data_IF_703826697733
#
_entry.id   IF_703826697733
#
_cell.length_a   1.000
_cell.length_b   1.000
_cell.length_c   1.000
_cell.angle_alpha   90.00
_cell.angle_beta   90.00
_cell.angle_gamma   90.00
#
_symmetry.space_group_name_H-M   'P 1'
#
loop_
_entity.id
_entity.type
_entity.pdbx_description
1 polymer ?
#
# COMPACT_ATOMS: atom_id res chain seq x y z
N UNK A 1 27.04 -35.38 38.42
CA UNK A 1 25.91 -35.82 38.91
C UNK A 1 25.35 -34.34 38.49
N UNK A 2 25.24 -33.14 37.94
CA UNK A 2 24.40 -31.85 37.25
C UNK A 2 22.91 -31.94 37.31
N UNK A 3 22.71 -31.07 38.61
CA UNK A 3 20.87 -30.80 37.97
C UNK A 3 20.44 -29.73 37.01
N UNK A 4 19.83 -30.30 36.28
CA UNK A 4 18.83 -29.36 35.61
C UNK A 4 17.92 -29.03 35.82
N UNK A 5 18.19 -27.38 35.56
CA UNK A 5 17.21 -26.06 35.62
C UNK A 5 15.95 -26.67 35.14
N UNK A 6 14.97 -26.23 35.89
CA UNK A 6 13.24 -26.71 35.73
C UNK A 6 13.00 -25.79 34.41
N UNK A 7 11.87 -26.66 33.71
CA UNK A 7 10.76 -26.04 32.90
C UNK A 7 9.69 -24.88 33.63
N UNK A 8 9.27 -24.53 32.74
CA UNK A 8 7.97 -23.36 33.29
C UNK A 8 8.08 -22.24 33.03
N UNK A 9 8.30 -21.49 32.04
CA UNK A 9 7.75 -20.04 31.54
C UNK A 9 7.22 -19.80 29.95
N UNK A 10 6.67 -20.61 29.93
CA UNK A 10 5.44 -20.77 28.49
C UNK A 10 4.48 -20.01 28.63
N UNK A 11 4.76 -18.32 28.22
CA UNK A 11 3.53 -17.35 28.32
C UNK A 11 2.66 -17.84 27.08
N UNK A 12 1.91 -18.66 27.05
CA UNK A 12 0.54 -19.37 25.84
C UNK A 12 0.49 -17.60 25.41
N UNK A 13 0.52 -17.60 23.67
CA UNK A 13 -0.16 -17.08 23.28
C UNK A 13 -1.89 -16.20 22.98
N UNK A 14 -2.16 -17.35 23.67
CA UNK A 14 -3.49 -17.41 24.05
C UNK A 14 -4.29 -16.43 24.77
N UNK A 15 -3.00 -16.09 26.47
CA UNK A 15 -3.55 -14.35 26.70
C UNK A 15 -2.98 -13.30 26.71
N UNK A 16 -2.54 -13.22 25.11
CA UNK A 16 -2.41 -11.62 24.87
C UNK A 16 -3.21 -11.34 23.88
N UNK A 17 -4.63 -12.33 23.45
CA UNK A 17 -5.16 -11.92 22.55
C UNK A 17 -7.03 -11.92 23.80
N UNK A 18 -6.91 -12.30 24.70
CA UNK A 18 -7.84 -12.37 25.46
C UNK A 18 -8.87 -10.50 25.78
N UNK A 19 -8.36 -9.80 25.53
CA UNK A 19 -8.12 -7.84 25.44
C UNK A 19 -8.84 -7.35 24.47
N UNK A 20 -8.66 -7.63 23.04
CA UNK A 20 -9.57 -7.14 22.13
C UNK A 20 -11.00 -7.41 21.20
N UNK A 21 -11.81 -6.26 22.19
CA UNK A 21 -12.85 -6.07 22.09
C UNK A 21 -12.78 -5.60 20.52
N UNK A 22 -13.69 -6.11 19.62
CA UNK A 22 -13.50 -5.67 17.94
C UNK A 22 -14.17 -4.08 18.69
N UNK A 23 -13.49 -3.19 18.08
CA UNK A 23 -14.31 -1.85 17.70
C UNK A 23 -15.50 -1.83 16.87
N UNK A 24 -16.13 -0.81 17.66
CA UNK A 24 -17.39 -0.87 16.78
C UNK A 24 -17.39 -0.47 15.11
N UNK A 25 -18.14 -1.72 14.91
CA UNK A 25 -17.93 -1.47 13.13
C UNK A 25 -18.51 0.39 12.77
N UNK A 26 -17.84 0.86 12.67
CA UNK A 26 -17.82 1.97 12.28
C UNK A 26 -19.24 1.73 10.88
N UNK A 27 -20.33 2.57 11.27
CA UNK A 27 -21.13 2.19 9.37
C UNK A 27 -20.00 2.87 8.70
N UNK A 28 -19.60 1.39 7.63
CA UNK A 28 -19.00 2.30 6.61
C UNK A 28 -19.62 2.56 5.57
N UNK A 29 -19.81 4.04 4.68
CA UNK A 29 -20.36 4.67 3.70
C UNK A 29 -19.75 3.67 2.51
N UNK A 30 -20.46 2.87 1.79
CA UNK A 30 -19.92 2.18 0.59
C UNK A 30 -19.65 3.20 -0.87
N UNK A 31 -18.61 2.64 -1.39
CA UNK A 31 -18.34 3.63 -2.59
C UNK A 31 -19.38 4.03 -3.22
N UNK A 32 -19.44 5.19 -3.31
CA UNK A 32 -20.62 5.63 -4.74
C UNK A 32 -19.97 6.30 -5.89
N UNK A 33 -20.59 5.08 -7.12
CA UNK A 33 -20.04 5.35 -8.49
C UNK A 33 -19.88 6.94 -8.85
N UNK A 34 -19.14 7.35 -9.24
CA UNK A 34 -18.87 8.82 -10.01
C UNK A 34 -18.81 8.90 -11.59
N UNK A 35 -18.90 7.74 -12.33
CA UNK A 35 -18.98 7.88 -13.66
C UNK A 35 -20.05 7.27 -13.98
N UNK A 36 -20.74 8.07 -15.22
CA UNK A 36 -21.98 7.91 -15.34
C UNK A 36 -22.45 7.41 -16.67
N UNK A 37 -21.01 7.03 -17.28
CA UNK A 37 -21.17 5.65 -18.12
C UNK A 37 -21.48 4.46 -17.26
N UNK A 38 -22.49 3.71 -17.88
CA UNK A 38 -22.52 2.56 -17.35
C UNK A 38 -21.21 1.32 -17.47
N UNK A 39 -20.51 0.85 -16.22
CA UNK A 39 -19.61 0.36 -16.39
C UNK A 39 -19.64 -1.38 -17.25
N UNK A 40 -18.60 -1.53 -18.37
CA UNK A 40 -18.64 -2.58 -19.00
C UNK A 40 -18.78 -3.56 -17.87
N UNK A 41 -19.38 -4.68 -18.94
CA UNK A 41 -19.81 -6.28 -18.22
C UNK A 41 -17.96 -7.04 -18.39
N UNK A 42 -17.61 -7.63 -17.38
CA UNK A 42 -16.52 -8.42 -17.06
C UNK A 42 -15.28 -8.33 -15.72
N UNK A 43 -14.72 -9.08 -15.97
CA UNK A 43 -13.98 -9.07 -14.38
C UNK A 43 -12.20 -8.38 -14.65
N UNK A 44 -12.56 -8.00 -13.27
CA UNK A 44 -11.23 -7.35 -13.01
C UNK A 44 -10.30 -8.27 -12.45
N UNK A 45 -9.11 -8.29 -12.75
CA UNK A 45 -7.99 -8.90 -11.78
C UNK A 45 -6.65 -7.86 -11.98
N UNK A 46 -5.84 -8.18 -10.88
CA UNK A 46 -4.39 -7.65 -11.37
C UNK A 46 -3.42 -8.80 -11.70
N UNK A 47 -2.08 -7.94 -12.41
CA UNK A 47 -0.89 -8.78 -12.90
C UNK A 47 -0.04 -8.74 -12.12
N UNK A 48 0.70 -9.13 -10.93
CA UNK A 48 1.80 -8.78 -10.40
C UNK A 48 3.04 -9.26 -11.13
N UNK A 49 4.00 -8.57 -11.87
CA UNK A 49 5.17 -8.49 -12.56
C UNK A 49 6.22 -8.97 -11.39
N UNK A 50 6.72 -10.42 -12.06
CA UNK A 50 7.80 -11.11 -10.86
C UNK A 50 9.12 -10.37 -11.45
N UNK A 51 9.96 -11.01 -10.27
CA UNK A 51 11.04 -10.46 -10.36
C UNK A 51 12.36 -11.31 -10.30
N UNK A 52 13.20 -11.55 -10.74
CA UNK A 52 14.21 -11.94 -11.38
C UNK A 52 15.55 -11.85 -10.35
N UNK A 53 15.77 -12.47 -9.25
CA UNK A 53 16.98 -11.77 -8.31
C UNK A 53 17.89 -13.53 -8.69
N UNK A 54 19.13 -13.02 -8.76
CA UNK A 54 20.39 -13.92 -9.04
C UNK A 54 20.56 -14.38 -7.30
N UNK A 55 20.49 -15.61 -7.32
CA UNK A 55 21.29 -16.30 -6.35
C UNK A 55 22.05 -16.85 -6.37
N UNK A 56 23.74 -16.41 -7.06
CA UNK A 56 24.96 -16.27 -6.44
C UNK A 56 25.84 -15.84 -7.31
N UNK A 57 27.21 -15.31 -6.93
CA UNK A 57 27.98 -14.59 -7.22
C UNK A 57 28.31 -13.24 -6.64
N UNK A 58 29.01 -12.92 -6.71
CA UNK A 58 29.54 -11.59 -6.03
C UNK A 58 28.72 -10.23 -6.49
N UNK A 59 27.18 -10.29 -5.96
CA UNK A 59 26.35 -9.03 -7.07
C UNK A 59 26.87 -7.93 -5.81
N UNK A 60 27.03 -6.39 -5.68
CA UNK A 60 26.52 -5.49 -4.74
C UNK A 60 25.32 -5.25 -5.06
N UNK A 61 24.14 -5.64 -4.67
CA UNK A 61 23.14 -5.88 -4.68
C UNK A 61 22.67 -3.96 -4.02
N UNK A 62 23.40 -2.66 -4.60
CA UNK A 62 22.80 -1.65 -4.10
C UNK A 62 21.00 -1.63 -3.45
N UNK A 63 19.91 -2.11 -3.68
CA UNK A 63 18.67 -2.35 -3.75
C UNK A 63 18.69 -3.33 -2.88
N UNK A 64 19.21 -4.38 -2.03
CA UNK A 64 18.71 -5.22 -1.52
C UNK A 64 17.44 -5.41 -0.65
N UNK A 65 17.12 -4.06 0.15
CA UNK A 65 16.91 -3.52 1.18
C UNK A 65 15.27 -3.31 0.21
N UNK A 66 15.08 -2.64 -0.67
CA UNK A 66 14.28 -2.45 -1.04
C UNK A 66 13.75 -2.99 -2.65
N UNK A 67 12.61 -3.42 -2.59
CA UNK A 67 12.25 -4.33 -3.64
C UNK A 67 11.14 -3.53 -4.29
N UNK A 68 11.45 -3.00 -5.81
CA UNK A 68 10.09 -2.58 -6.67
C UNK A 68 8.84 -3.77 -7.06
N UNK A 69 7.99 -3.18 -6.89
CA UNK A 69 6.48 -3.51 -7.17
C UNK A 69 5.76 -2.84 -8.16
N UNK A 70 4.98 -3.44 -9.41
CA UNK A 70 4.71 -3.35 -10.68
C UNK A 70 3.68 -4.33 -10.95
N UNK A 71 2.38 -3.32 -10.85
CA UNK A 71 1.78 -4.14 -11.13
C UNK A 71 0.66 -3.91 -12.44
N UNK A 72 -0.30 -4.67 -12.78
CA UNK A 72 -0.79 -4.48 -14.22
C UNK A 72 -2.68 -4.63 -13.90
N UNK A 73 -3.31 -3.42 -14.14
CA UNK A 73 -5.02 -3.64 -13.65
C UNK A 73 -5.25 -3.97 -15.01
N UNK A 74 -5.91 -5.46 -15.05
CA UNK A 74 -6.55 -5.85 -16.44
C UNK A 74 -8.68 -6.56 -16.16
N UNK A 75 -8.35 -5.51 -17.63
CA UNK A 75 -10.02 -5.78 -17.76
C UNK A 75 -9.99 -7.07 -18.65
N UNK A 76 -10.99 -8.02 -18.30
CA UNK A 76 -11.37 -8.93 -19.44
C UNK A 76 -13.35 -8.92 -19.65
N UNK A 77 -13.64 -8.87 -20.69
CA UNK A 77 -14.97 -8.28 -21.34
C UNK A 77 -16.14 -10.03 -21.14
N UNK A 78 -16.74 -9.40 -20.51
CA UNK A 78 -17.96 -10.95 -21.07
C UNK A 78 -17.57 -11.78 -22.56
N UNK A 79 -17.33 -13.18 -21.94
CA UNK A 79 -16.93 -14.00 -23.15
C UNK A 79 -15.46 -14.16 -23.02
N UNK A 80 -14.59 -13.69 -22.35
CA UNK A 80 -13.30 -14.36 -22.28
C UNK A 80 -12.98 -15.23 -20.73
N UNK A 81 -12.35 -16.22 -21.50
CA UNK A 81 -11.79 -16.99 -20.18
C UNK A 81 -11.32 -16.44 -19.45
N UNK A 82 -11.29 -17.44 -17.99
CA UNK A 82 -11.07 -16.55 -16.61
C UNK A 82 -9.26 -17.05 -17.19
N UNK A 83 -8.26 -16.23 -17.13
CA UNK A 83 -6.95 -16.67 -17.44
C UNK A 83 -6.59 -16.22 -18.78
N UNK A 84 -7.73 -15.90 -19.77
CA UNK A 84 -7.63 -15.34 -20.84
C UNK A 84 -6.54 -14.17 -21.13
N UNK A 85 -6.48 -13.25 -22.46
CA UNK A 85 -5.65 -12.03 -22.78
C UNK A 85 -6.90 -11.15 -21.88
N UNK A 86 -6.41 -10.37 -21.28
CA UNK A 86 -7.17 -9.19 -20.64
C UNK A 86 -6.11 -7.74 -21.67
N UNK A 87 -7.22 -6.52 -21.26
CA UNK A 87 -6.66 -5.57 -21.79
C UNK A 87 -6.08 -4.81 -20.57
N UNK A 88 -5.06 -4.19 -20.33
CA UNK A 88 -4.70 -3.36 -19.10
C UNK A 88 -5.10 -2.13 -19.33
N UNK A 89 -5.76 -1.60 -18.32
CA UNK A 89 -6.22 -0.45 -17.85
C UNK A 89 -5.76 0.11 -16.72
N UNK A 90 -4.49 0.12 -16.67
CA UNK A 90 -4.54 0.85 -15.41
C UNK A 90 -2.78 0.09 -14.98
N UNK A 91 -2.27 0.78 -13.78
CA UNK A 91 -1.10 -0.04 -13.29
C UNK A 91 -0.75 0.24 -11.61
N UNK A 92 -0.28 -0.28 -10.98
CA UNK A 92 0.27 0.52 -9.35
C UNK A 92 1.91 0.04 -9.46
N UNK A 93 2.47 1.80 -9.18
CA UNK A 93 4.07 1.40 -8.83
C UNK A 93 4.09 1.45 -7.50
N UNK A 94 5.03 0.76 -7.14
CA UNK A 94 4.98 0.78 -5.15
C UNK A 94 6.65 0.36 -4.97
N UNK A 95 6.51 0.31 -4.13
CA UNK A 95 8.14 -0.14 -3.46
C UNK A 95 8.10 -0.94 -2.24
N UNK A 96 8.06 -2.34 -1.81
CA UNK A 96 8.76 -2.24 -0.56
C UNK A 96 9.86 -2.49 0.11
N UNK A 97 9.57 -1.87 1.31
CA UNK A 97 11.22 -1.41 2.11
C UNK A 97 11.17 -2.60 3.46
N UNK A 98 12.35 -3.71 3.26
CA UNK A 98 12.24 -4.48 3.67
C UNK A 98 12.98 -4.23 5.21
N UNK A 99 12.38 -3.46 6.22
CA UNK A 99 12.81 -3.17 7.31
C UNK A 99 12.97 -4.38 7.92
N UNK A 100 12.66 -5.35 8.52
CA UNK A 100 12.75 -6.49 9.00
C UNK A 100 13.78 -7.37 8.94
N UNK A 101 14.66 -6.92 7.26
CA UNK A 101 15.66 -7.42 6.77
C UNK A 101 17.12 -6.52 7.48
N UNK A 102 16.75 -5.30 7.27
CA UNK A 102 17.47 -4.08 7.73
C UNK A 102 17.98 -4.31 8.96
N UNK A 103 16.69 -4.80 9.53
CA UNK A 103 17.43 -5.06 11.36
C UNK A 103 18.00 -6.12 11.53
N UNK A 104 17.68 -7.31 10.85
CA UNK A 104 18.41 -8.52 11.06
C UNK A 104 19.95 -8.46 10.44
N UNK A 105 20.14 -7.38 9.79
CA UNK A 105 21.37 -7.55 9.07
C UNK A 105 22.89 -6.29 9.70
N UNK A 106 21.94 -5.14 10.98
CA UNK A 106 22.40 -4.62 11.51
C UNK A 106 22.61 -2.85 10.83
N UNK A 107 21.80 -2.72 9.44
CA UNK A 107 21.29 -1.70 8.92
C UNK A 107 20.63 -0.70 9.29
N UNK A 108 19.87 -1.05 10.02
CA UNK A 108 18.50 -0.01 10.63
C UNK A 108 18.99 1.36 10.84
N UNK A 109 20.27 1.53 11.03
CA UNK A 109 20.89 2.52 11.78
C UNK A 109 21.27 3.96 9.97
N UNK A 110 21.27 2.86 9.36
CA UNK A 110 20.98 3.50 7.78
C UNK A 110 20.12 3.67 6.96
N UNK A 111 18.26 3.42 8.24
CA UNK A 111 17.67 3.48 6.99
C UNK A 111 16.96 4.90 5.87
N UNK A 112 18.02 6.06 6.63
CA UNK A 112 17.45 6.92 5.96
C UNK A 112 18.75 7.20 4.70
N UNK A 113 19.53 7.16 4.82
CA UNK A 113 20.51 7.04 3.91
C UNK A 113 20.10 5.97 2.81
N UNK A 114 19.93 4.44 2.99
CA UNK A 114 19.02 3.52 2.04
C UNK A 114 18.23 4.63 1.54
N UNK A 115 17.37 5.45 1.95
CA UNK A 115 16.42 5.76 1.47
C UNK A 115 16.92 6.85 0.16
N UNK A 116 17.55 7.61 0.49
CA UNK A 116 18.32 8.82 -0.02
C UNK A 116 19.10 8.25 -1.39
N UNK A 117 19.61 7.29 -1.15
CA UNK A 117 20.81 6.78 -2.21
C UNK A 117 19.83 6.11 -3.09
N UNK A 118 18.51 5.84 -3.09
CA UNK A 118 17.47 5.16 -3.82
C UNK A 118 17.03 5.92 -4.73
N UNK A 119 16.11 6.75 -3.97
CA UNK A 119 15.68 8.17 -5.08
C UNK A 119 14.96 8.96 -3.86
N UNK A 120 15.23 10.45 -4.68
CA UNK A 120 14.63 11.89 -3.63
C UNK A 120 12.82 11.45 -3.13
N UNK A 121 12.37 10.80 -4.03
CA UNK A 121 11.01 10.65 -3.30
C UNK A 121 10.70 9.57 -2.38
N UNK A 122 11.87 8.59 -2.42
CA UNK A 122 11.54 7.82 -0.77
C UNK A 122 12.26 8.87 0.64
N UNK A 123 14.00 8.96 -0.32
CA UNK A 123 13.87 9.89 0.98
C UNK A 123 13.10 10.97 1.34
N UNK A 124 12.47 11.49 0.75
CA UNK A 124 11.44 12.58 0.79
C UNK A 124 10.35 12.38 2.15
N UNK A 125 9.42 10.80 1.78
CA UNK A 125 8.89 9.79 2.53
C UNK A 125 9.52 9.51 3.70
N UNK A 126 11.20 8.80 3.84
CA UNK A 126 11.44 9.16 4.89
C UNK A 126 11.87 10.27 5.54
N UNK A 127 12.51 11.06 5.09
CA UNK A 127 12.93 12.39 5.85
C UNK A 127 11.50 12.72 6.98
N UNK A 128 10.10 12.88 6.45
CA UNK A 128 9.06 13.48 6.58
C UNK A 128 7.99 12.59 7.96
N UNK A 129 8.56 10.76 7.91
CA UNK A 129 7.66 10.35 8.26
C UNK A 129 8.87 9.86 9.64
N UNK A 130 10.10 9.47 9.24
CA UNK A 130 10.68 8.39 10.00
C UNK A 130 11.94 9.09 10.75
N UNK A 131 11.94 8.70 11.55
CA UNK A 131 13.44 8.88 12.26
C UNK A 131 14.66 8.03 11.77
N UNK A 132 15.87 8.27 11.57
CA UNK A 132 17.31 7.40 11.53
C UNK A 132 16.93 6.46 11.69
N UNK A 133 16.08 5.86 12.39
CA UNK A 133 16.61 4.24 12.54
C UNK A 133 15.12 3.46 11.63
N UNK A 134 13.66 4.41 11.02
CA UNK A 134 13.52 3.43 10.37
C UNK A 134 11.67 3.92 11.51
N UNK A 135 12.07 4.67 12.72
CA UNK A 135 10.61 4.70 13.31
C UNK A 135 10.17 6.08 13.18
N UNK A 136 8.62 6.07 13.62
CA UNK A 136 8.19 7.06 13.19
C UNK A 136 8.36 8.04 14.21
N UNK A 137 8.58 9.80 13.67
CA UNK A 137 9.10 10.82 14.34
C UNK A 137 7.73 11.22 15.39
N UNK A 138 6.42 11.10 14.73
CA UNK A 138 5.52 11.02 16.07
C UNK A 138 5.15 9.94 17.07
N UNK A 139 5.67 9.93 18.35
CA UNK A 139 5.30 8.62 18.95
C UNK A 139 4.08 8.31 19.39
N UNK A 140 2.89 8.96 19.14
CA UNK A 140 1.53 8.64 19.18
C UNK A 140 1.52 7.89 17.61
N UNK A 141 2.33 7.01 16.79
CA UNK A 141 2.35 6.18 15.85
C UNK A 141 2.90 5.22 16.25
N UNK A 142 3.92 5.70 17.14
CA UNK A 142 4.75 3.76 17.64
C UNK A 142 4.27 3.06 17.93
N UNK A 143 3.35 2.28 16.79
CA UNK A 143 2.72 0.99 18.14
C UNK A 143 3.89 0.67 17.59
N UNK A 144 4.09 -1.18 18.18
CA UNK A 144 4.47 -2.41 18.75
C UNK A 144 4.42 -2.83 17.23
N UNK A 145 4.55 -2.42 16.02
CA UNK A 145 4.19 -2.83 14.62
C UNK A 145 5.58 -2.71 13.84
N UNK A 146 5.94 -4.04 14.10
CA UNK A 146 7.60 -4.27 13.43
C UNK A 146 7.68 -4.81 12.01
N UNK A 147 6.65 -4.46 11.09
CA UNK A 147 6.72 -4.88 9.93
C UNK A 147 7.60 -4.09 8.96
N UNK A 148 7.64 -4.64 7.75
CA UNK A 148 8.11 -4.05 6.51
C UNK A 148 7.12 -3.11 5.77
N UNK A 149 7.35 -2.75 4.79
CA UNK A 149 6.84 -0.94 4.17
C UNK A 149 6.28 -1.10 3.13
N UNK A 150 4.88 -1.43 2.53
CA UNK A 150 4.81 -1.00 0.97
C UNK A 150 4.47 0.41 0.53
N UNK A 151 5.15 0.94 0.05
CA UNK A 151 5.09 2.57 -0.25
C UNK A 151 4.62 2.52 -1.50
N UNK A 152 3.35 2.89 -1.45
CA UNK A 152 2.69 3.17 -2.80
C UNK A 152 3.01 4.59 -3.54
N UNK A 153 3.67 4.30 -4.90
CA UNK A 153 4.42 5.65 -5.40
C UNK A 153 3.42 5.89 -6.57
N UNK A 154 2.72 5.30 -6.74
CA UNK A 154 1.70 5.52 -7.68
C UNK A 154 0.31 4.22 -8.68
N UNK A 155 -1.15 4.85 -8.35
CA UNK A 155 -1.53 3.83 -8.66
C UNK A 155 -2.36 4.58 -9.66
N UNK A 156 -2.93 4.40 -11.11
CA UNK A 156 -2.90 5.14 -12.53
C UNK A 156 -4.08 4.49 -13.15
N UNK A 157 -5.08 4.45 -13.28
CA UNK A 157 -6.02 4.27 -14.05
C UNK A 157 -6.84 5.01 -15.26
N UNK A 158 -6.60 4.57 -16.64
CA UNK A 158 -6.96 5.35 -17.54
C UNK A 158 -8.39 6.10 -17.35
N UNK A 159 -8.31 7.27 -17.88
CA UNK A 159 -9.79 8.22 -17.54
C UNK A 159 -11.20 7.30 -17.85
N UNK A 160 -11.33 7.13 -18.84
CA UNK A 160 -12.38 6.15 -19.06
C UNK A 160 -13.10 5.07 -17.76
N UNK A 161 -11.55 4.48 -17.03
CA UNK A 161 -12.29 3.46 -16.07
C UNK A 161 -12.47 4.11 -14.80
N UNK A 162 -11.67 5.71 -14.76
CA UNK A 162 -11.85 6.22 -13.50
C UNK A 162 -13.57 6.34 -13.08
N UNK A 163 -13.84 6.50 -11.89
CA UNK A 163 -14.93 6.98 -10.62
C UNK A 163 -15.99 4.94 -10.62
N UNK A 164 -15.04 4.43 -10.92
CA UNK A 164 -16.11 3.01 -10.62
C UNK A 164 -15.30 2.45 -9.48
N UNK A 165 -13.91 2.93 -8.76
CA UNK A 165 -14.38 1.92 -7.47
C UNK A 165 -12.28 1.18 -8.00
N UNK A 166 -12.10 1.20 -9.24
CA UNK A 166 -10.99 0.08 -9.88
C UNK A 166 -9.54 0.42 -8.40
N UNK A 167 -9.54 1.36 -8.65
CA UNK A 167 -8.22 1.78 -8.18
C UNK A 167 -7.79 1.20 -6.68
N UNK A 168 -9.62 1.26 -5.92
CA UNK A 168 -9.21 0.73 -4.16
C UNK A 168 -9.65 -1.23 -4.49
N UNK A 169 -10.10 -1.57 -5.81
CA UNK A 169 -10.26 -2.97 -6.18
C UNK A 169 -8.80 -3.33 -6.30
N UNK A 170 -8.13 -2.80 -7.23
CA UNK A 170 -6.49 -3.38 -7.53
C UNK A 170 -5.60 -3.25 -5.73
N UNK A 171 -5.97 -2.07 -5.86
CA UNK A 171 -4.74 -1.99 -4.84
C UNK A 171 -5.27 -2.73 -2.87
N UNK A 172 -6.30 -3.38 -2.83
CA UNK A 172 -6.59 -4.15 -2.21
C UNK A 172 -6.51 -5.93 -2.45
N UNK A 173 -6.35 -5.90 -3.97
CA UNK A 173 -6.25 -6.90 -4.36
C UNK A 173 -4.53 -7.35 -4.51
N UNK A 174 -3.96 -6.33 -4.87
CA UNK A 174 -2.81 -6.22 -4.54
C UNK A 174 -1.78 -6.50 -3.18
N UNK A 175 -2.79 -5.74 -2.37
CA UNK A 175 -1.76 -6.07 -0.51
C UNK A 175 -2.33 -8.00 -0.47
N UNK A 176 -3.93 -8.22 -0.56
CA UNK A 176 -4.47 -9.73 -0.78
C UNK A 176 -3.27 -10.69 -1.19
N UNK A 177 -2.84 -10.25 -2.21
CA UNK A 177 -1.72 -11.35 -2.90
C UNK A 177 -0.12 -10.95 -2.37
N UNK A 178 0.18 -10.42 -2.22
CA UNK A 178 1.65 -10.03 -1.49
C UNK A 178 1.57 -11.53 -0.30
N UNK A 179 3.01 -12.32 -0.21
CA UNK A 179 2.38 -13.75 0.18
C UNK A 179 3.37 -13.75 1.47
N UNK A 180 3.45 -12.31 2.44
CA UNK A 180 4.06 -12.16 3.40
C UNK A 180 3.59 -11.03 3.90
N UNK A 181 2.98 -10.42 3.42
CA UNK A 181 2.28 -8.80 3.94
C UNK A 181 1.41 -8.82 5.22
N UNK A 182 1.60 -9.63 5.97
CA UNK A 182 1.18 -9.95 7.32
C UNK A 182 1.38 -9.18 8.54
N UNK A 183 0.50 -8.14 8.56
CA UNK A 183 1.14 -7.17 10.27
C UNK A 183 2.10 -5.83 9.62
N UNK A 184 2.06 -5.92 7.99
CA UNK A 184 3.02 -4.86 7.72
C UNK A 184 2.19 -3.24 7.27
N UNK A 185 3.08 -2.04 7.24
CA UNK A 185 2.66 -1.14 6.52
C UNK A 185 2.15 -0.56 5.49
N UNK A 186 1.48 -0.36 4.67
CA UNK A 186 0.98 0.46 3.31
C UNK A 186 1.11 2.21 3.62
N UNK A 187 1.87 2.70 3.10
CA UNK A 187 2.07 3.76 2.98
C UNK A 187 1.72 4.60 1.43
N UNK A 188 1.04 5.75 1.54
CA UNK A 188 0.80 6.51 0.38
C UNK A 188 0.89 7.96 0.20
N UNK A 189 1.05 8.93 -0.82
CA UNK A 189 0.83 9.96 -0.74
C UNK A 189 -0.72 10.44 -1.48
N UNK A 190 -1.61 11.14 -0.74
CA UNK A 190 -2.63 10.99 -2.02
C UNK A 190 -2.67 12.24 -2.95
N UNK A 191 -1.82 12.78 -2.77
CA UNK A 191 -1.39 13.77 -4.20
C UNK A 191 -1.86 13.55 -5.17
N UNK A 192 -2.52 14.05 -5.97
CA UNK A 192 -2.39 14.03 -7.58
C UNK A 192 -0.98 13.77 -7.97
N UNK A 193 -0.48 12.91 -9.20
CA UNK A 193 0.60 13.24 -9.91
C UNK A 193 0.42 13.78 -10.89
N UNK A 194 1.45 15.11 -10.81
CA UNK A 194 1.83 15.84 -11.81
C UNK A 194 2.13 14.88 -13.40
N UNK A 195 0.49 15.11 -14.19
CA UNK A 195 0.96 14.73 -15.41
C UNK A 195 1.81 15.37 -16.46
N UNK A 196 2.99 14.70 -16.24
CA UNK A 196 4.26 15.40 -17.54
C UNK A 196 3.39 15.23 -19.46
N UNK A 197 3.85 17.12 -19.52
CA UNK A 197 3.08 17.73 -20.38
C UNK A 197 3.71 16.78 -21.98
N UNK A 198 4.26 15.65 -21.75
CA UNK A 198 4.11 15.06 -23.30
C UNK A 198 3.04 14.13 -23.16
N UNK A 199 2.30 13.56 -22.33
CA UNK A 199 1.01 12.93 -22.82
C UNK A 199 -0.36 13.85 -22.33
N UNK A 200 -0.31 14.93 -22.29
CA UNK A 200 -1.20 15.72 -21.77
C UNK A 200 -2.28 15.62 -23.01
N UNK A 201 -3.56 14.72 -23.18
CA UNK A 201 -4.70 15.35 -23.31
C UNK A 201 -5.42 16.53 -22.92
N UNK A 202 -5.30 17.74 -24.20
CA UNK A 202 -5.97 18.84 -23.28
C UNK A 202 -7.37 18.68 -22.75
N UNK A 203 -7.26 18.28 -21.67
CA UNK A 203 -8.40 18.72 -20.40
C UNK A 203 -8.27 18.08 -18.99
N UNK A 204 -7.21 17.29 -19.02
CA UNK A 204 -7.02 15.99 -18.33
C UNK A 204 -6.46 17.18 -16.65
N UNK A 205 -6.49 18.45 -16.37
CA UNK A 205 -6.13 18.99 -15.33
C UNK A 205 -7.41 18.61 -14.48
N UNK A 206 -6.69 18.63 -13.12
CA UNK A 206 -8.35 18.98 -11.77
C UNK A 206 -8.64 20.43 -11.98
N UNK A 207 -9.65 20.84 -12.87
CA UNK A 207 -10.36 22.10 -12.54
C UNK A 207 -10.32 22.32 -10.83
N UNK A 208 -10.30 21.58 -10.28
CA UNK A 208 -10.23 21.88 -8.62
C UNK A 208 -9.11 22.11 -8.10
N UNK A 209 -9.16 23.43 -6.99
CA UNK A 209 -7.84 23.31 -5.80
C UNK A 209 -7.31 22.12 -5.94
N UNK A 210 -5.86 21.92 -5.53
CA UNK A 210 -4.95 20.85 -4.86
C UNK A 210 -5.54 20.39 -3.96
N UNK A 211 -5.75 21.17 -3.46
CA UNK A 211 -6.16 21.11 -1.46
C UNK A 211 -7.45 20.29 -1.80
N UNK A 212 -8.59 20.74 -2.85
CA UNK A 212 -9.71 19.82 -2.59
C UNK A 212 -9.40 18.25 -3.27
N UNK A 213 -8.56 18.53 -4.33
CA UNK A 213 -8.44 17.13 -5.05
C UNK A 213 -7.65 16.04 -3.78
N UNK A 214 -6.71 16.57 -3.48
CA UNK A 214 -5.79 15.61 -2.42
C UNK A 214 -6.83 15.32 -0.67
N UNK A 215 -8.02 16.77 -0.57
CA UNK A 215 -9.10 16.40 0.46
C UNK A 215 -9.87 15.08 -0.32
N UNK A 216 -10.27 14.95 -1.58
CA UNK A 216 -11.02 13.54 -2.09
C UNK A 216 -10.00 12.45 -2.30
N UNK A 217 -9.35 12.66 -2.33
CA UNK A 217 -8.26 11.40 -2.51
C UNK A 217 -8.20 10.73 -1.40
N UNK A 218 -7.70 11.46 -0.01
CA UNK A 218 -8.01 10.88 1.33
C UNK A 218 -9.00 10.42 1.77
N UNK A 219 -10.04 10.79 1.15
CA UNK A 219 -11.75 10.22 1.35
C UNK A 219 -11.87 9.19 0.62
N UNK A 220 -10.92 8.72 -0.58
CA UNK A 220 -11.52 7.63 -1.34
C UNK A 220 -10.46 6.53 -1.13
N UNK A 221 -9.07 7.23 -0.35
CA UNK A 221 -8.32 5.86 0.07
C UNK A 221 -8.85 5.37 1.86
N UNK A 222 -8.97 6.65 2.20
CA UNK A 222 -9.75 6.35 3.45
C UNK A 222 -11.16 4.89 3.72
N UNK A 223 -11.26 4.47 2.65
CA UNK A 223 -12.69 3.32 2.17
C UNK A 223 -11.95 2.51 2.57
N UNK A 224 -10.62 2.33 2.45
CA UNK A 224 -9.66 0.80 2.66
C UNK A 224 -9.37 1.23 3.72
N UNK A 225 -9.87 1.51 4.53
CA UNK A 225 -9.01 1.76 6.13
C UNK A 225 -7.84 2.97 6.27
N UNK A 226 -7.32 3.58 5.23
CA UNK A 226 -6.10 4.08 5.17
C UNK A 226 -6.75 6.02 5.86
N UNK A 227 -5.79 6.04 7.00
CA UNK A 227 -5.27 7.15 7.99
C UNK A 227 -4.16 7.83 7.37
N UNK A 228 -4.37 9.56 7.80
CA UNK A 228 -3.40 10.47 7.72
C UNK A 228 -2.49 10.19 8.83
N UNK A 229 -0.84 10.32 8.27
CA UNK A 229 0.15 9.66 9.27
C UNK A 229 0.09 10.47 10.46
N UNK A 230 0.06 12.06 9.30
CA UNK A 230 0.31 13.27 10.60
C UNK A 230 -0.69 14.11 10.53
N UNK A 231 -1.40 15.25 11.54
CA UNK A 231 -2.07 16.65 11.26
C UNK A 231 -1.23 17.64 10.89
N UNK A 232 -0.04 17.43 10.96
CA UNK A 232 0.85 18.41 9.95
C UNK A 232 0.92 18.82 8.46
N UNK A 233 0.24 20.49 8.32
CA UNK A 233 -0.21 20.40 7.25
C UNK A 233 0.66 20.14 6.10
N UNK A 234 1.87 19.87 5.70
CA UNK A 234 3.38 19.42 4.98
C UNK A 234 3.19 18.21 4.90
N UNK A 235 2.49 17.18 5.57
CA UNK A 235 2.55 15.76 5.62
C UNK A 235 1.32 15.21 5.70
N UNK A 236 1.02 14.71 4.09
CA UNK A 236 0.01 14.34 3.62
C UNK A 236 0.03 13.14 3.50
N UNK A 237 0.48 12.14 3.99
CA UNK A 237 0.66 11.05 3.90
C UNK A 237 -0.10 10.07 4.58
N UNK A 238 -0.51 9.05 4.17
CA UNK A 238 -1.69 7.74 5.17
C UNK A 238 -0.85 6.60 5.42
N UNK A 239 -1.56 5.76 5.77
CA UNK A 239 -1.11 4.95 6.44
C UNK A 239 -1.96 3.77 6.83
N UNK A 240 -2.22 2.60 6.03
CA UNK A 240 -2.92 1.81 6.97
C UNK A 240 -2.25 -0.09 7.40
N UNK A 241 -2.42 -0.75 7.80
CA UNK A 241 -2.13 -1.95 8.12
C UNK A 241 -2.85 -3.01 8.15
N UNK A 242 -2.06 -3.93 7.44
CA UNK A 242 -2.57 -5.28 6.81
C UNK A 242 -3.17 -6.21 7.70
N UNK A 243 -2.79 -6.21 8.58
CA UNK A 243 -3.60 -7.28 9.93
C UNK A 243 -5.27 -6.74 10.41
N UNK A 244 -4.80 -5.57 10.27
CA UNK A 244 -5.96 -4.70 10.79
C UNK A 244 -7.08 -4.16 9.57
N UNK A 245 -6.81 -4.76 8.09
CA UNK A 245 -7.51 -3.88 7.05
C UNK A 245 -9.26 -4.75 7.08
N UNK A 246 -10.05 -3.53 7.38
CA UNK A 246 -11.16 -3.40 7.27
C UNK A 246 -11.84 -2.50 6.57
N UNK A 247 -13.00 -2.36 5.66
CA UNK A 247 -13.54 -3.16 5.40
C UNK A 247 -13.39 -4.72 4.18
N UNK A 248 -14.30 -5.73 4.02
CA UNK A 248 -14.12 -6.93 2.82
C UNK A 248 -14.48 -5.60 2.08
N UNK A 249 -13.63 -5.81 0.41
CA UNK A 249 -13.62 -5.36 -0.73
C UNK A 249 -14.89 -5.35 -1.06
N UNK A 250 -15.98 -6.08 -1.27
CA UNK A 250 -16.98 -6.27 -1.60
C UNK A 250 -18.27 -5.31 -0.44
N UNK A 251 -17.58 -5.07 0.57
CA UNK A 251 -18.39 -3.90 1.22
C UNK A 251 -17.85 -2.42 0.97
N UNK A 252 -17.12 -2.26 -0.09
CA UNK A 252 -16.38 -0.98 -0.10
C UNK A 252 -16.76 -0.61 -1.39
N UNK A 253 -17.02 -1.35 -2.29
CA UNK A 253 -17.59 -1.23 -4.15
C UNK A 253 -18.02 -2.79 -4.57
N UNK A 254 -19.34 -2.42 -3.65
CA UNK A 254 -20.01 -3.44 -4.20
C UNK A 254 -20.71 -3.84 -5.08
N UNK A 255 -20.68 -2.25 -6.34
CA UNK A 255 -20.99 -2.48 -7.84
C UNK A 255 -20.39 -3.37 -8.59
N UNK A 256 -19.03 -4.02 -8.27
CA UNK A 256 -17.48 -4.62 -8.88
C UNK A 256 -18.05 -6.03 -8.46
N UNK A 257 -19.05 -6.74 -7.86
CA UNK A 257 -19.48 -8.05 -7.31
C UNK A 257 -20.99 -8.44 -8.05
#
# INVERSE_FOLDING_TARGET
>A
MQSFASAEDYLTISDALRGFRPAPQAQLNPYTVKNKVPLPKGDFSILLHQREQQIGGYVEQEDKYILPVNVDIIFRGENVDVGGPGTKIGSIRGLVILLSLMCNTGYLDSFQEICDDHSQELSDMASKLFDERGKYQDESLSGADEGDILYIQEVYVEPKWRGYGIGLLALRGLIDTMPSFEMDKVLLDPAPMSISSNNAEEGCYPSRPLKETINALTKHWGLLGFKRVSKKQDVNYMETWTGRIKPPIEDVVPHLF
#
